data_IF_114762697959
#
_entry.id   IF_114762697959
#
_cell.length_a   1.000
_cell.length_b   1.000
_cell.length_c   1.000
_cell.angle_alpha   90.00
_cell.angle_beta   90.00
_cell.angle_gamma   90.00
#
_symmetry.space_group_name_H-M   'P 1'
#
loop_
_entity.id
_entity.type
_entity.pdbx_description
1 polymer ?
#
# COMPACT_ATOMS: atom_id res chain seq x y z
N UNK A 1 -18.40 -5.54 -7.21
CA UNK A 1 -18.45 -4.39 -7.47
C UNK A 1 -17.33 -4.13 -7.01
N UNK A 2 -16.06 -3.59 -7.62
CA UNK A 2 -15.03 -2.85 -6.89
C UNK A 2 -14.67 -1.42 -6.69
N UNK A 3 -14.66 -0.89 -6.07
CA UNK A 3 -14.55 0.64 -5.90
C UNK A 3 -13.19 0.99 -6.03
N UNK A 4 -13.00 2.24 -7.25
CA UNK A 4 -11.37 2.53 -7.43
C UNK A 4 -11.36 3.81 -7.11
N UNK A 5 -10.97 3.85 -5.48
CA UNK A 5 -10.64 5.21 -5.34
C UNK A 5 -9.57 6.15 -5.95
N UNK A 6 -9.58 7.29 -6.30
CA UNK A 6 -9.22 8.37 -6.62
C UNK A 6 -7.62 8.37 -6.10
N UNK A 7 -6.87 8.83 -6.60
CA UNK A 7 -5.41 9.42 -5.31
C UNK A 7 -5.78 11.13 -5.19
N UNK A 8 -5.72 10.94 -3.57
CA UNK A 8 -6.21 12.22 -3.35
C UNK A 8 -5.77 13.56 -4.12
N UNK A 9 -5.75 14.66 -4.70
CA UNK A 9 -5.17 15.79 -4.59
C UNK A 9 -5.69 17.18 -3.46
N UNK A 10 -4.75 17.88 -3.04
CA UNK A 10 -4.76 18.68 -1.50
C UNK A 10 -5.55 20.07 -1.97
N UNK A 11 -6.01 19.96 -3.10
CA UNK A 11 -7.41 20.98 -3.75
C UNK A 11 -8.31 20.16 -3.74
N UNK A 12 -8.86 19.33 -3.49
CA UNK A 12 -10.17 18.36 -3.77
C UNK A 12 -10.89 18.96 -2.87
N UNK A 13 -12.42 18.87 -3.35
CA UNK A 13 -13.24 18.74 -1.78
C UNK A 13 -13.45 17.49 -1.23
N UNK A 14 -13.57 16.99 0.05
CA UNK A 14 -13.49 15.48 0.51
C UNK A 14 -14.85 15.40 0.51
N UNK A 15 -14.99 13.97 0.23
CA UNK A 15 -16.40 13.04 0.36
C UNK A 15 -16.60 13.03 1.93
N UNK A 16 -17.61 13.38 2.41
CA UNK A 16 -18.39 12.90 4.02
C UNK A 16 -18.08 10.90 4.60
N UNK A 17 -17.27 11.33 5.53
CA UNK A 17 -17.17 9.94 6.05
C UNK A 17 -17.60 10.33 7.84
N UNK A 18 -17.93 9.51 8.61
CA UNK A 18 -18.78 9.29 10.09
C UNK A 18 -17.59 8.12 10.96
N UNK A 19 -17.02 8.60 11.97
CA UNK A 19 -16.85 7.94 12.75
C UNK A 19 -17.39 7.62 14.46
N UNK A 20 -17.87 6.53 15.04
CA UNK A 20 -18.90 6.64 16.08
C UNK A 20 -18.12 5.96 17.21
N UNK A 21 -16.43 6.31 17.58
CA UNK A 21 -15.41 5.58 18.37
C UNK A 21 -15.48 6.54 20.03
N UNK A 22 -15.52 6.09 20.81
CA UNK A 22 -15.53 6.52 22.21
C UNK A 22 -14.46 5.83 22.24
N UNK A 23 -13.02 6.18 22.54
CA UNK A 23 -12.64 6.27 23.99
C UNK A 23 -12.29 7.16 25.00
N UNK A 24 -11.81 7.14 26.04
CA UNK A 24 -11.72 8.70 27.03
C UNK A 24 -13.39 9.08 27.43
N UNK A 25 -14.07 9.33 26.81
CA UNK A 25 -15.42 9.65 26.62
C UNK A 25 -15.61 11.26 25.92
N UNK A 26 -14.85 11.16 24.64
CA UNK A 26 -14.57 12.06 23.50
C UNK A 26 -15.55 11.45 22.43
N UNK A 27 -16.37 11.65 21.41
CA UNK A 27 -16.58 11.57 20.33
C UNK A 27 -15.20 11.74 18.99
N UNK A 28 -15.35 10.73 18.23
CA UNK A 28 -14.49 11.17 16.91
C UNK A 28 -15.28 12.45 15.82
N UNK A 29 -14.51 13.12 15.35
CA UNK A 29 -14.86 14.70 14.62
C UNK A 29 -15.59 14.00 13.38
N UNK A 30 -16.62 13.78 13.06
CA UNK A 30 -17.27 13.68 11.47
C UNK A 30 -16.98 14.10 10.46
N UNK A 31 -17.23 13.89 9.44
CA UNK A 31 -16.69 14.63 8.07
C UNK A 31 -17.76 14.81 7.43
N UNK A 32 -18.66 16.02 7.61
CA UNK A 32 -18.94 16.53 5.76
C UNK A 32 -18.05 16.32 4.87
N UNK A 33 -19.35 15.95 3.46
CA UNK A 33 -18.40 16.19 2.23
C UNK A 33 -18.37 18.12 1.86
N UNK A 34 -17.45 18.14 0.84
CA UNK A 34 -17.41 19.46 0.52
C UNK A 34 -16.76 20.58 1.14
N UNK A 35 -15.50 20.24 1.97
CA UNK A 35 -14.20 20.56 2.44
C UNK A 35 -13.23 20.16 2.31
N UNK A 36 -12.18 21.45 1.80
CA UNK A 36 -10.49 21.37 1.18
C UNK A 36 -9.79 21.28 2.46
N UNK A 37 -8.59 20.85 2.21
CA UNK A 37 -7.20 21.04 2.87
C UNK A 37 -7.42 22.42 3.52
N UNK A 38 -6.47 22.84 4.52
CA UNK A 38 -6.33 24.34 5.47
C UNK A 38 -5.29 23.91 6.56
N UNK A 39 -4.59 25.09 6.71
CA UNK A 39 -3.34 25.32 7.59
C UNK A 39 -3.71 25.01 8.80
N UNK A 40 -3.01 23.82 9.56
CA UNK A 40 -3.43 23.93 11.20
C UNK A 40 -2.45 24.42 11.97
N UNK A 41 -2.39 25.27 12.70
CA UNK A 41 -1.65 26.05 13.06
C UNK A 41 -0.80 25.63 14.46
N UNK A 42 0.59 25.58 14.27
CA UNK A 42 1.51 24.95 14.86
C UNK A 42 1.31 23.17 14.89
N UNK A 43 0.99 22.64 13.67
CA UNK A 43 0.62 21.40 13.16
C UNK A 43 1.58 21.49 11.50
N UNK A 44 0.69 21.62 10.94
CA UNK A 44 1.39 21.73 9.22
C UNK A 44 0.62 22.94 8.56
N UNK A 45 1.43 23.29 7.13
CA UNK A 45 0.83 24.37 6.81
C UNK A 45 0.75 23.29 5.27
N UNK A 46 -0.59 23.07 4.48
CA UNK A 46 -0.78 22.71 3.35
C UNK A 46 0.54 22.98 1.81
N UNK A 47 0.95 24.46 2.17
CA UNK A 47 1.95 25.00 1.22
C UNK A 47 3.49 24.30 1.80
N UNK A 48 3.28 23.97 3.36
CA UNK A 48 4.60 22.83 3.63
C UNK A 48 4.64 21.32 2.39
N UNK A 49 3.31 21.02 3.22
CA UNK A 49 3.15 19.48 2.18
C UNK A 49 3.25 19.27 0.75
N UNK A 50 3.05 20.57 0.33
CA UNK A 50 3.30 20.55 -1.33
C UNK A 50 4.53 20.73 -1.79
N UNK A 51 5.19 21.85 -1.01
CA UNK A 51 6.70 21.65 -1.13
C UNK A 51 7.35 20.70 -0.94
N UNK A 52 6.91 19.27 0.28
CA UNK A 52 7.86 18.42 0.52
C UNK A 52 7.47 17.59 -0.66
N UNK A 53 6.18 17.37 -1.53
CA UNK A 53 5.69 16.37 -2.62
C UNK A 53 6.61 16.36 -3.87
N UNK A 54 6.75 18.02 -4.05
CA UNK A 54 7.58 18.40 -4.91
C UNK A 54 8.87 18.05 -5.27
N UNK A 55 9.90 18.02 -4.17
CA UNK A 55 10.99 17.56 -3.38
C UNK A 55 10.87 16.22 -3.73
N UNK A 56 10.18 15.39 -3.63
CA UNK A 56 10.31 13.92 -3.46
C UNK A 56 10.20 13.74 -4.96
N UNK A 57 9.15 14.22 -5.37
CA UNK A 57 9.28 13.96 -7.13
C UNK A 57 10.12 14.64 -8.04
N UNK A 58 11.34 15.59 -7.26
CA UNK A 58 12.71 16.34 -8.23
C UNK A 58 13.36 15.02 -7.90
N UNK A 59 13.35 14.20 -6.57
CA UNK A 59 14.51 13.40 -6.31
C UNK A 59 14.07 12.16 -6.69
N UNK A 60 13.74 11.82 -7.18
CA UNK A 60 12.28 10.21 -8.06
C UNK A 60 13.22 10.52 -9.20
N UNK A 61 12.36 11.53 -10.14
CA UNK A 61 12.87 12.16 -11.41
C UNK A 61 14.60 12.18 -11.84
N UNK A 62 15.43 12.64 -10.55
CA UNK A 62 16.59 12.57 -10.73
C UNK A 62 17.41 11.35 -10.47
N UNK A 63 16.49 10.50 -9.26
CA UNK A 63 17.22 9.20 -8.87
C UNK A 63 18.22 9.30 -7.63
N UNK A 64 18.42 10.88 -7.43
CA UNK A 64 18.57 11.16 -6.13
C UNK A 64 18.23 12.27 -5.17
N UNK A 65 18.67 11.56 -3.67
CA UNK A 65 18.30 12.49 -2.80
C UNK A 65 19.64 12.59 -2.09
N UNK A 66 19.05 14.10 -1.24
CA UNK A 66 20.12 14.80 -0.84
C UNK A 66 20.39 14.83 0.79
N UNK A 67 21.10 14.49 1.03
CA UNK A 67 20.96 13.72 2.50
C UNK A 67 21.54 15.11 3.49
N UNK A 68 21.15 15.09 4.89
CA UNK A 68 21.49 15.98 6.02
C UNK A 68 22.68 16.69 5.59
N UNK A 69 23.59 16.31 5.24
CA UNK A 69 25.13 16.75 5.28
C UNK A 69 25.21 17.37 3.67
N UNK A 70 23.95 17.25 2.72
CA UNK A 70 23.97 18.25 1.32
C UNK A 70 25.18 16.93 0.56
N UNK A 71 25.32 15.88 0.55
CA UNK A 71 25.50 14.75 -0.13
C UNK A 71 24.83 14.28 -0.56
N UNK A 72 24.68 13.98 -2.08
CA UNK A 72 23.53 12.93 -3.19
C UNK A 72 23.93 11.28 -2.51
N UNK A 73 22.36 10.49 -2.49
CA UNK A 73 22.71 9.57 -2.53
C UNK A 73 21.40 8.76 -3.36
N UNK A 74 22.01 7.76 -4.38
CA UNK A 74 21.76 7.36 -5.29
C UNK A 74 19.85 6.59 -5.03
N UNK A 75 19.31 6.29 -5.42
CA UNK A 75 18.26 5.45 -5.73
C UNK A 75 18.39 4.25 -6.29
N UNK A 76 19.15 3.44 -6.00
CA UNK A 76 19.17 2.01 -6.56
C UNK A 76 18.22 0.75 -6.62
N UNK A 77 17.99 0.13 -7.01
CA UNK A 77 16.66 -0.91 -7.90
C UNK A 77 16.45 -1.75 -6.38
N UNK A 78 17.48 -1.55 -5.53
CA UNK A 78 17.75 -2.82 -4.08
C UNK A 78 17.03 -1.73 -3.25
N UNK A 79 17.33 -0.53 -2.86
CA UNK A 79 17.47 0.60 -1.85
C UNK A 79 16.66 1.60 -1.93
N UNK A 80 16.62 1.70 -3.07
CA UNK A 80 15.66 3.34 -3.23
C UNK A 80 14.28 3.26 -2.84
N UNK A 81 13.71 2.62 -2.65
CA UNK A 81 11.70 2.00 -1.96
C UNK A 81 12.16 2.11 -0.83
N UNK A 82 12.96 1.36 0.16
CA UNK A 82 13.44 1.76 1.05
C UNK A 82 13.27 3.45 1.89
N UNK A 83 14.47 3.94 1.02
CA UNK A 83 15.08 5.36 1.06
C UNK A 83 13.88 5.98 0.88
N UNK A 84 13.03 5.98 0.13
CA UNK A 84 11.83 6.59 -0.26
C UNK A 84 10.86 6.72 0.86
N UNK A 85 10.45 5.51 1.20
CA UNK A 85 9.46 4.77 2.24
C UNK A 85 9.93 5.47 3.72
N UNK A 86 11.31 5.52 4.00
CA UNK A 86 11.46 6.37 5.15
C UNK A 86 11.25 7.87 4.80
N UNK A 87 11.52 8.20 3.65
CA UNK A 87 11.34 9.60 3.48
C UNK A 87 9.55 9.91 3.47
N UNK A 88 8.95 9.99 2.78
CA UNK A 88 7.45 9.64 2.79
C UNK A 88 6.64 9.76 4.77
N UNK A 89 6.93 8.47 4.72
CA UNK A 89 6.13 8.22 5.97
C UNK A 89 7.05 9.12 7.23
N UNK A 90 7.91 10.09 6.70
CA UNK A 90 9.41 9.77 7.53
C UNK A 90 9.41 9.63 9.15
N UNK A 91 10.22 8.49 9.13
CA UNK A 91 10.15 7.77 9.85
C UNK A 91 11.70 8.20 10.44
N UNK A 92 12.14 7.45 11.80
CA UNK A 92 13.55 8.21 12.00
C UNK A 92 14.82 7.58 11.00
N UNK A 93 14.66 6.55 10.01
CA UNK A 93 15.70 6.61 9.12
C UNK A 93 15.66 7.70 7.88
N UNK A 94 14.51 8.45 8.13
CA UNK A 94 14.72 9.70 6.74
C UNK A 94 15.22 10.35 6.66
N UNK A 95 16.31 10.11 5.30
CA UNK A 95 17.52 10.58 5.09
C UNK A 95 17.86 12.68 5.36
N UNK A 96 16.98 13.13 5.19
CA UNK A 96 16.59 14.15 5.36
C UNK A 96 15.34 15.35 5.49
N UNK A 97 15.04 14.84 6.98
CA UNK A 97 13.37 14.98 7.19
C UNK A 97 12.94 16.75 7.31
N UNK A 98 14.36 16.91 7.60
CA UNK A 98 14.41 18.87 7.76
C UNK A 98 14.17 19.33 6.08
N UNK A 99 14.23 18.58 5.12
CA UNK A 99 14.19 19.15 3.55
C UNK A 99 13.06 18.39 2.74
N UNK A 100 13.27 17.29 2.84
CA UNK A 100 11.74 15.95 2.45
C UNK A 100 10.60 15.91 3.31
N UNK A 101 10.63 16.49 4.85
CA UNK A 101 9.77 16.64 5.16
C UNK A 101 9.24 15.56 6.14
N UNK A 102 7.67 15.57 6.44
CA UNK A 102 7.08 14.79 7.30
C UNK A 102 5.30 14.10 6.54
N UNK A 103 5.22 13.78 5.25
CA UNK A 103 4.12 13.93 4.37
C UNK A 103 3.34 13.17 4.85
N UNK A 104 3.61 11.54 5.07
CA UNK A 104 2.14 10.87 5.35
C UNK A 104 1.35 11.00 6.83
N UNK A 105 2.04 11.38 7.95
CA UNK A 105 1.82 11.52 9.42
C UNK A 105 1.21 13.18 9.46
N UNK A 106 1.75 14.07 8.65
CA UNK A 106 1.07 15.39 8.40
C UNK A 106 -0.02 15.55 7.84
N UNK A 107 -0.38 14.55 6.84
CA UNK A 107 -1.38 14.52 6.15
C UNK A 107 -3.07 13.70 7.07
N UNK A 108 -2.12 12.75 7.75
CA UNK A 108 -3.51 12.53 8.96
C UNK A 108 -3.68 13.50 9.89
N UNK A 109 -2.80 14.20 10.30
CA UNK A 109 -3.26 15.39 11.11
C UNK A 109 -4.15 16.65 10.57
N UNK A 110 -3.60 16.99 9.06
CA UNK A 110 -4.73 18.16 8.31
C UNK A 110 -6.30 17.06 8.27
N UNK A 111 -6.01 15.60 7.83
CA UNK A 111 -7.42 15.10 7.57
C UNK A 111 -8.39 14.68 8.40
N UNK A 112 -7.57 14.51 9.79
CA UNK A 112 -8.27 13.99 11.03
C UNK A 112 -9.05 15.61 11.70
N UNK A 113 -8.30 16.60 11.65
CA UNK A 113 -8.80 17.93 12.57
C UNK A 113 -9.53 18.95 11.47
N UNK A 114 -10.09 18.36 10.34
CA UNK A 114 -10.73 19.41 9.46
C UNK A 114 -12.25 19.61 9.71
N UNK A 115 -13.00 19.21 10.35
CA UNK A 115 -14.61 18.73 10.10
C UNK A 115 -15.69 18.88 11.16
N UNK A 116 -14.83 18.89 12.78
CA UNK A 116 -16.11 18.33 14.00
C UNK A 116 -17.51 19.12 14.25
N UNK A 117 -18.50 18.21 14.39
CA UNK A 117 -19.53 17.94 15.75
C UNK A 117 -19.99 16.33 15.58
N UNK A 118 -20.57 16.58 16.20
CA UNK A 118 -22.38 15.18 16.79
C UNK A 118 -22.16 14.36 16.87
N UNK A 119 -21.71 13.11 17.52
CA UNK A 119 -21.16 11.44 16.94
C UNK A 119 -22.43 10.87 17.71
N UNK A 120 -23.49 10.80 17.99
CA UNK A 120 -23.98 9.78 18.67
C UNK A 120 -24.60 8.56 18.26
N UNK A 121 -24.88 7.55 18.98
CA UNK A 121 -24.76 5.72 18.79
C UNK A 121 -23.40 5.22 18.71
N UNK A 122 -24.11 3.78 19.09
CA UNK A 122 -23.17 2.62 19.30
C UNK A 122 -23.47 1.65 17.93
N UNK A 123 -22.71 1.00 17.15
CA UNK A 123 -23.62 0.16 15.89
C UNK A 123 -23.28 -1.13 16.25
N UNK A 124 -24.31 -2.13 15.78
CA UNK A 124 -23.75 -3.43 15.60
C UNK A 124 -23.28 -3.42 14.33
N UNK A 125 -21.94 -3.46 13.75
CA UNK A 125 -21.47 -3.78 12.42
C UNK A 125 -21.63 -5.00 12.10
N UNK A 126 -21.27 -5.33 10.75
CA UNK A 126 -21.54 -6.84 10.32
C UNK A 126 -19.65 -6.33 9.67
N UNK A 127 -19.35 -7.91 8.90
CA UNK A 127 -17.81 -8.04 8.62
C UNK A 127 -18.17 -8.93 7.19
N UNK A 128 -17.17 -8.36 6.42
CA UNK A 128 -16.94 -9.76 4.94
C UNK A 128 -16.08 -10.81 6.13
N UNK A 129 -16.77 -11.86 5.45
CA UNK A 129 -16.38 -13.40 5.74
C UNK A 129 -16.07 -14.43 4.66
N UNK A 130 -15.57 -15.67 4.66
CA UNK A 130 -15.77 -16.48 3.50
C UNK A 130 -15.39 -18.21 4.23
N UNK A 131 -15.92 -19.17 3.00
CA UNK A 131 -15.68 -20.34 2.96
C UNK A 131 -14.50 -20.45 3.00
N UNK A 132 -13.79 -21.43 4.35
CA UNK A 132 -12.60 -22.07 3.89
C UNK A 132 -12.37 -22.68 2.55
N UNK A 133 -11.30 -22.47 1.93
CA UNK A 133 -10.70 -23.14 0.43
C UNK A 133 -9.48 -23.34 0.55
N UNK A 134 -8.85 -24.23 -0.32
CA UNK A 134 -7.62 -24.77 -0.71
C UNK A 134 -7.21 -24.69 -1.65
N UNK A 135 -5.68 -25.01 -2.21
CA UNK A 135 -5.16 -24.67 -3.63
C UNK A 135 -4.39 -25.74 -3.61
N UNK A 136 -4.59 -26.52 -4.69
CA UNK A 136 -4.11 -27.78 -5.37
C UNK A 136 -3.18 -27.29 -6.42
N UNK A 137 -1.79 -27.84 -6.44
CA UNK A 137 -1.05 -27.07 -7.46
C UNK A 137 0.00 -28.10 -7.87
N UNK A 138 -0.11 -28.25 -9.05
CA UNK A 138 0.89 -29.35 -10.10
C UNK A 138 1.80 -28.60 -10.14
N UNK A 139 3.27 -29.05 -10.15
CA UNK A 139 4.38 -28.87 -10.68
C UNK A 139 5.68 -30.14 -11.29
N UNK A 140 5.93 -29.79 -12.64
CA UNK A 140 6.58 -30.43 -13.04
C UNK A 140 8.30 -29.96 -12.21
N UNK A 141 9.24 -31.06 -12.36
CA UNK A 141 10.56 -30.80 -11.63
C UNK A 141 11.55 -31.68 -13.00
N UNK A 142 11.56 -30.75 -13.99
CA UNK A 142 12.56 -31.24 -15.06
C UNK A 142 14.14 -31.58 -15.12
N UNK A 143 14.71 -31.11 -13.73
CA UNK A 143 15.93 -31.12 -13.56
C UNK A 143 16.20 -32.00 -12.93
N UNK A 144 17.37 -33.05 -12.91
CA UNK A 144 18.48 -33.93 -12.68
C UNK A 144 18.78 -34.21 -10.71
N UNK A 145 17.55 -33.33 -10.29
CA UNK A 145 17.66 -33.45 -8.67
C UNK A 145 16.68 -32.54 -8.09
N UNK A 146 16.58 -32.44 -6.66
CA UNK A 146 15.73 -31.91 -6.00
C UNK A 146 16.07 -30.62 -5.98
N UNK A 147 14.74 -29.66 -6.04
CA UNK A 147 15.06 -28.30 -5.94
C UNK A 147 13.85 -27.16 -4.78
N UNK A 148 14.19 -26.08 -4.29
CA UNK A 148 13.38 -25.46 -3.42
C UNK A 148 12.78 -24.19 -4.26
N UNK A 149 11.69 -24.08 -4.08
CA UNK A 149 10.70 -23.12 -4.89
C UNK A 149 9.41 -22.55 -3.70
N UNK A 150 9.62 -21.17 -4.28
CA UNK A 150 8.88 -20.24 -3.29
C UNK A 150 7.14 -19.99 -4.33
N UNK A 151 6.47 -20.40 -3.45
CA UNK A 151 4.94 -20.47 -4.33
C UNK A 151 4.72 -19.26 -4.20
N UNK A 152 3.74 -18.40 -4.96
CA UNK A 152 3.13 -17.26 -4.91
C UNK A 152 1.62 -17.32 -5.44
N UNK A 153 0.58 -16.88 -4.71
CA UNK A 153 -0.41 -16.86 -5.08
C UNK A 153 -1.09 -15.53 -5.55
N UNK A 154 -1.72 -15.21 -6.13
CA UNK A 154 -2.32 -14.15 -6.60
C UNK A 154 -3.76 -13.84 -7.10
N UNK A 155 -4.72 -12.95 -6.45
CA UNK A 155 -6.18 -12.85 -6.87
C UNK A 155 -6.06 -11.57 -7.80
N UNK A 156 -6.66 -11.20 -8.75
CA UNK A 156 -7.20 -9.74 -9.23
C UNK A 156 -8.78 -10.31 -9.91
N UNK A 157 -9.49 -8.95 -10.16
CA UNK A 157 -10.80 -8.68 -11.11
C UNK A 157 -10.20 -8.88 -12.23
N UNK A 158 -10.67 -9.92 -13.30
CA UNK A 158 -10.94 -9.88 -14.77
C UNK A 158 -11.35 -8.65 -15.20
N UNK A 159 -12.44 -8.15 -14.60
CA UNK A 159 -13.20 -7.04 -15.36
C UNK A 159 -13.54 -5.55 -14.17
N UNK A 160 -13.53 -4.70 -14.20
CA UNK A 160 -14.09 -3.46 -14.45
C UNK A 160 -15.24 -3.48 -13.74
N UNK A 161 -16.02 -2.57 -13.46
CA UNK A 161 -17.42 -1.64 -13.23
C UNK A 161 -18.17 -1.57 -14.66
N UNK A 162 -17.77 -1.38 -15.30
CA UNK A 162 -18.13 -0.95 -17.04
C UNK A 162 -18.11 -2.54 -18.10
N UNK A 163 -17.58 -3.23 -17.46
CA UNK A 163 -17.17 -4.69 -18.13
C UNK A 163 -15.99 -4.53 -19.03
N UNK A 164 -15.11 -3.72 -19.16
CA UNK A 164 -14.25 -3.97 -19.44
C UNK A 164 -12.99 -4.87 -19.05
N UNK A 165 -12.11 -5.45 -19.82
CA UNK A 165 -11.25 -6.51 -19.09
C UNK A 165 -9.89 -5.40 -18.40
N UNK A 166 -9.68 -5.98 -16.83
CA UNK A 166 -8.47 -5.19 -16.52
C UNK A 166 -6.92 -6.64 -17.10
N UNK A 167 -6.18 -5.62 -16.49
CA UNK A 167 -4.79 -5.80 -16.79
C UNK A 167 -4.36 -6.01 -15.22
N UNK A 168 -3.33 -7.33 -15.14
CA UNK A 168 -3.45 -8.11 -13.61
C UNK A 168 -2.47 -7.01 -13.03
N UNK A 169 -2.78 -6.72 -11.78
CA UNK A 169 -1.71 -6.81 -10.55
C UNK A 169 -1.92 -7.27 -9.11
N UNK A 170 -1.43 -8.47 -8.78
CA UNK A 170 -0.88 -8.30 -6.94
C UNK A 170 -1.26 -9.46 -6.41
N UNK A 171 -0.52 -9.76 -5.46
CA UNK A 171 -0.16 -10.98 -4.88
C UNK A 171 -0.22 -11.19 -3.70
N UNK A 172 0.02 -12.73 -3.20
CA UNK A 172 0.51 -13.05 -1.74
C UNK A 172 1.13 -14.52 -1.81
N UNK A 173 1.45 -14.86 -0.66
CA UNK A 173 2.49 -16.18 -0.64
C UNK A 173 2.72 -17.16 1.12
N UNK A 174 3.50 -17.77 1.09
CA UNK A 174 3.53 -19.05 1.79
C UNK A 174 4.77 -19.10 3.37
N UNK A 175 4.47 -19.82 3.77
CA UNK A 175 5.53 -19.88 5.25
C UNK A 175 6.49 -21.13 5.03
N UNK A 176 7.31 -20.82 6.63
CA UNK A 176 7.61 -22.04 7.61
C UNK A 176 8.41 -21.66 8.41
N UNK A 177 8.23 -22.51 9.77
CA UNK A 177 8.73 -22.16 11.24
C UNK A 177 9.30 -21.47 11.35
N UNK A 178 9.13 -19.93 11.82
CA UNK A 178 9.93 -18.90 12.83
C UNK A 178 8.75 -18.72 14.06
N UNK A 179 9.03 -17.50 14.69
CA UNK A 179 8.47 -16.78 15.99
C UNK A 179 8.03 -15.94 15.25
N UNK A 180 6.61 -15.55 15.16
CA UNK A 180 5.40 -14.57 14.25
C UNK A 180 5.57 -14.85 13.35
N UNK A 181 5.01 -15.86 12.45
CA UNK A 181 4.93 -16.16 10.91
C UNK A 181 3.98 -16.03 10.68
N UNK A 182 2.70 -15.68 11.21
CA UNK A 182 1.38 -16.03 10.83
C UNK A 182 0.62 -14.96 9.71
N UNK A 183 1.47 -13.94 9.45
CA UNK A 183 1.59 -13.31 8.83
C UNK A 183 2.96 -12.39 7.90
N UNK A 184 3.68 -13.63 7.06
CA UNK A 184 4.89 -12.79 7.17
C UNK A 184 5.04 -11.88 5.89
N UNK A 185 3.89 -12.09 5.51
CA UNK A 185 3.88 -11.13 3.90
C UNK A 185 3.77 -9.48 4.22
N UNK A 186 2.93 -9.24 4.64
CA UNK A 186 2.82 -7.86 5.49
C UNK A 186 3.71 -7.38 6.93
N UNK A 187 4.14 -8.35 8.32
CA UNK A 187 4.12 -8.01 9.09
C UNK A 187 5.80 -8.73 9.09
N UNK A 188 6.31 -9.31 8.22
CA UNK A 188 7.61 -9.53 8.25
C UNK A 188 8.06 -10.70 9.30
N UNK A 189 9.27 -10.75 10.14
CA UNK A 189 9.96 -12.12 10.56
C UNK A 189 10.44 -10.99 12.09
N UNK A 190 9.92 -11.75 13.27
CA UNK A 190 10.37 -10.75 14.76
C UNK A 190 12.21 -11.11 14.54
N UNK A 191 13.00 -9.75 14.75
CA UNK A 191 14.12 -9.67 15.42
C UNK A 191 14.93 -10.67 14.11
N UNK A 192 14.31 -10.73 13.04
CA UNK A 192 14.91 -11.48 11.14
C UNK A 192 15.36 -10.20 10.38
N UNK A 193 16.01 -10.93 9.42
CA UNK A 193 15.70 -10.01 8.07
C UNK A 193 14.33 -10.48 7.33
N UNK A 194 13.61 -9.96 6.58
CA UNK A 194 12.55 -10.23 5.59
C UNK A 194 13.15 -11.35 5.07
N UNK A 195 12.13 -12.81 5.05
CA UNK A 195 12.41 -13.72 4.11
C UNK A 195 12.75 -14.26 3.23
N UNK A 196 12.39 -13.32 2.63
CA UNK A 196 12.35 -12.98 0.37
C UNK A 196 13.36 -12.05 0.41
N UNK A 197 14.17 -12.17 -0.56
CA UNK A 197 15.00 -11.50 -1.26
C UNK A 197 14.55 -10.53 -2.78
N UNK A 198 13.52 -11.04 -3.33
CA UNK A 198 12.76 -9.66 -4.35
C UNK A 198 11.96 -9.02 -3.45
N UNK A 199 11.91 -8.12 -4.28
CA UNK A 199 10.61 -6.83 -4.03
C UNK A 199 9.57 -7.36 -3.41
N UNK A 200 8.89 -6.30 -2.86
CA UNK A 200 7.66 -7.09 -2.19
C UNK A 200 6.66 -6.57 -3.40
N UNK A 201 5.74 -7.00 -3.55
CA UNK A 201 4.80 -7.28 -4.92
C UNK A 201 5.77 -8.34 -6.52
N UNK A 202 6.90 -8.37 -6.00
CA UNK A 202 7.28 -9.24 -7.26
C UNK A 202 6.94 -10.20 -7.83
N UNK A 203 6.22 -10.36 -9.29
CA UNK A 203 6.83 -9.82 -10.17
C UNK A 203 6.27 -8.79 -10.68
N UNK A 204 5.39 -7.53 -10.17
CA UNK A 204 4.18 -7.17 -10.52
C UNK A 204 4.95 -5.88 -9.59
N UNK A 205 5.76 -5.47 -8.79
CA UNK A 205 6.60 -4.47 -8.65
C UNK A 205 7.03 -2.95 -9.45
N UNK A 206 6.80 -3.70 -11.17
CA UNK A 206 7.57 -2.95 -11.99
C UNK A 206 6.58 -2.30 -13.24
N UNK A 207 7.12 -2.03 -14.07
CA UNK A 207 6.27 -1.79 -15.46
C UNK A 207 6.00 -3.03 -16.22
N UNK A 208 5.03 -3.45 -16.48
CA UNK A 208 5.06 -5.01 -17.47
C UNK A 208 5.01 -4.58 -18.87
N UNK A 209 5.47 -4.48 -19.61
CA UNK A 209 4.97 -4.58 -20.87
C UNK A 209 4.14 -5.26 -21.91
N UNK A 210 4.35 -6.68 -21.83
CA UNK A 210 3.55 -7.88 -22.07
C UNK A 210 1.78 -7.12 -21.51
N UNK A 211 0.75 -6.98 -22.47
CA UNK A 211 -0.18 -6.52 -23.06
C UNK A 211 -1.38 -7.76 -22.46
N UNK A 212 -0.74 -8.62 -22.58
CA UNK A 212 -1.56 -9.76 -22.44
C UNK A 212 -1.06 -11.30 -21.43
N UNK A 213 -1.61 -11.82 -20.70
CA UNK A 213 -1.18 -13.38 -20.08
C UNK A 213 -0.44 -14.15 -20.83
N UNK A 214 -0.88 -14.46 -21.67
CA UNK A 214 0.10 -15.17 -22.43
C UNK A 214 1.62 -15.06 -23.38
N UNK A 215 1.35 -13.44 -23.16
CA UNK A 215 3.40 -12.32 -23.38
C UNK A 215 3.80 -12.41 -21.95
N UNK A 216 3.36 -12.48 -20.67
CA UNK A 216 3.99 -12.58 -19.41
C UNK A 216 4.15 -13.64 -18.94
N UNK A 217 3.44 -14.33 -19.18
CA UNK A 217 3.60 -15.97 -18.41
C UNK A 217 5.08 -16.57 -18.65
N UNK A 218 6.06 -17.00 -18.13
CA UNK A 218 7.07 -17.69 -18.29
C UNK A 218 6.30 -19.07 -17.75
N UNK A 219 6.91 -20.65 -18.24
CA UNK A 219 7.08 -21.70 -17.74
C UNK A 219 6.81 -22.11 -16.26
N UNK A 220 7.12 -21.14 -15.55
CA UNK A 220 6.65 -21.28 -14.06
C UNK A 220 5.58 -20.58 -13.58
N UNK A 221 4.92 -19.82 -14.44
CA UNK A 221 3.69 -19.33 -14.43
C UNK A 221 2.27 -20.12 -14.15
N UNK A 222 1.21 -19.94 -13.73
CA UNK A 222 -0.18 -20.32 -14.14
C UNK A 222 -1.19 -19.25 -13.94
N UNK A 223 -2.30 -19.59 -14.48
CA UNK A 223 -3.01 -18.30 -14.55
C UNK A 223 -4.73 -19.06 -14.27
N UNK A 224 -5.50 -18.69 -13.23
CA UNK A 224 -6.34 -19.96 -12.97
C UNK A 224 -7.85 -18.55 -12.99
N UNK A 225 -8.68 -18.53 -13.78
CA UNK A 225 -10.23 -18.07 -13.48
C UNK A 225 -11.02 -18.91 -12.30
N UNK A 226 -11.22 -17.96 -11.29
CA UNK A 226 -11.92 -18.25 -10.11
C UNK A 226 -12.87 -17.62 -10.02
N UNK A 227 -13.85 -18.13 -9.22
CA UNK A 227 -15.20 -16.73 -9.43
C UNK A 227 -15.71 -17.05 -7.80
N UNK A 228 -15.54 -15.57 -7.37
CA UNK A 228 -15.85 -15.15 -5.63
C UNK A 228 -17.51 -15.04 -6.08
N UNK A 229 -18.33 -15.65 -5.17
CA UNK A 229 -19.93 -15.04 -5.37
C UNK A 229 -20.18 -14.70 -3.72
N UNK A 230 -20.49 -13.53 -3.15
CA UNK A 230 -21.67 -12.91 -2.09
C UNK A 230 -22.62 -13.83 -2.02
N UNK A 231 -22.93 -14.01 -0.92
CA UNK A 231 -24.35 -14.68 -0.29
C UNK A 231 -25.05 -13.81 0.65
N UNK A 232 -26.20 -13.06 -0.16
CA UNK A 232 -27.24 -12.15 1.31
C UNK A 232 -27.88 -13.08 2.21
#
# INVERSE_FOLDING_TARGET
>A
MILIVSPLDFRELFPSTTSNTLLSGYEYTNRPSGLSLADVKGIASVQDIIRWRERILEAIDLGVVINKNGNDIVLTPEKGINILGAMVEASYESVNEKYYGNIHNQMHNLISLITDTDGRFKVKYQHLDHEPFTYHINCENNAGGPKQATVRIFLTPVYDELGNKFSLKEVEGPTRTRICVDNISYCGVKDEKYPDKKAMGFPFDRTIEALTIPEFSTPNMIFQNVKIQFKE
#
